data_IF_650328992172
#
_entry.id   IF_650328992172
#
_cell.length_a   1.000
_cell.length_b   1.000
_cell.length_c   1.000
_cell.angle_alpha   90.00
_cell.angle_beta   90.00
_cell.angle_gamma   90.00
#
_symmetry.space_group_name_H-M   'P 1'
#
loop_
_entity.id
_entity.type
_entity.pdbx_description
1 polymer ?
#
# COMPACT_ATOMS: atom_id res chain seq x y z
N UNK A 1 32.94 -9.56 -8.21
CA UNK A 1 32.84 -8.93 -6.87
C UNK A 1 31.57 -7.69 -6.32
N UNK A 2 31.37 -6.75 -7.11
CA UNK A 2 30.48 -6.05 -7.06
C UNK A 2 28.92 -6.65 -7.20
N UNK A 3 28.90 -7.87 -8.31
CA UNK A 3 27.32 -8.25 -8.22
C UNK A 3 26.94 -9.01 -6.96
N UNK A 4 27.77 -9.51 -6.21
CA UNK A 4 27.53 -10.56 -4.90
C UNK A 4 27.36 -9.46 -3.78
N UNK A 5 28.35 -7.94 -3.78
CA UNK A 5 27.84 -7.37 -3.06
C UNK A 5 26.51 -6.88 -2.85
N UNK A 6 25.77 -6.79 -4.16
CA UNK A 6 24.32 -5.85 -3.96
C UNK A 6 23.13 -7.46 -3.82
N UNK A 7 23.82 -8.66 -4.48
CA UNK A 7 22.57 -9.53 -3.94
C UNK A 7 23.00 -9.28 -1.99
N UNK A 8 23.75 -9.55 -1.61
CA UNK A 8 24.12 -9.57 -0.22
C UNK A 8 23.37 -8.61 0.83
N UNK A 9 23.30 -7.37 -0.09
CA UNK A 9 22.17 -5.81 0.47
C UNK A 9 21.26 -6.00 0.40
N UNK A 10 20.61 -6.80 -0.75
CA UNK A 10 19.04 -6.88 -1.19
C UNK A 10 19.03 -8.10 0.30
N UNK A 11 19.29 -9.31 0.73
CA UNK A 11 19.19 -9.85 1.22
C UNK A 11 18.97 -9.59 2.99
N UNK A 12 20.06 -8.41 3.56
CA UNK A 12 19.84 -8.30 4.67
C UNK A 12 19.26 -7.15 5.03
N UNK A 13 18.16 -6.75 3.53
CA UNK A 13 17.14 -5.42 3.70
C UNK A 13 16.35 -5.98 5.13
N UNK A 14 16.22 -4.78 5.48
CA UNK A 14 15.10 -4.98 7.04
C UNK A 14 13.91 -5.03 6.32
N UNK A 15 12.69 -5.80 6.84
CA UNK A 15 11.23 -5.54 6.49
C UNK A 15 10.76 -4.84 7.62
N UNK A 16 10.37 -3.89 6.79
CA UNK A 16 9.87 -2.56 7.54
C UNK A 16 8.30 -2.87 8.23
N UNK A 17 7.82 -4.06 7.67
CA UNK A 17 6.59 -4.21 7.87
C UNK A 17 6.73 -5.60 8.86
N UNK A 18 6.54 -5.69 9.97
CA UNK A 18 6.89 -7.31 10.70
C UNK A 18 5.60 -7.45 11.33
N UNK A 19 5.97 -8.71 11.33
CA UNK A 19 4.28 -9.72 11.87
C UNK A 19 4.49 -9.41 12.98
N UNK A 20 3.52 -8.94 14.17
CA UNK A 20 3.05 -9.03 15.58
C UNK A 20 3.90 -10.37 16.11
N UNK A 21 4.19 -9.96 17.32
CA UNK A 21 4.49 -11.73 18.06
C UNK A 21 3.48 -12.45 18.16
N UNK A 22 2.09 -12.21 18.40
CA UNK A 22 1.23 -13.05 18.18
C UNK A 22 0.45 -12.55 17.07
N UNK A 23 0.88 -13.08 15.75
CA UNK A 23 -0.37 -12.81 15.08
C UNK A 23 -1.93 -13.34 14.97
N UNK A 24 -2.86 -12.62 14.94
CA UNK A 24 -4.45 -13.06 14.85
C UNK A 24 -4.36 -14.04 13.71
N UNK A 25 -4.83 -14.88 13.70
CA UNK A 25 -5.80 -15.82 13.49
C UNK A 25 -6.95 -15.44 12.50
N UNK A 26 -7.18 -15.13 10.85
CA UNK A 26 -8.57 -14.79 10.73
C UNK A 26 -9.20 -16.20 10.39
N UNK A 27 -10.37 -15.62 10.64
CA UNK A 27 -11.89 -16.85 11.52
C UNK A 27 -11.65 -17.50 9.57
N UNK A 28 -12.27 -18.66 9.48
CA UNK A 28 -12.23 -19.40 8.32
C UNK A 28 -13.39 -18.66 6.85
N UNK A 29 -14.42 -17.88 7.82
CA UNK A 29 -15.46 -17.15 7.04
C UNK A 29 -15.57 -15.65 7.58
N UNK A 30 -15.20 -14.79 7.09
CA UNK A 30 -15.53 -13.17 7.51
C UNK A 30 -16.73 -13.15 6.36
N UNK A 31 -17.92 -11.90 7.03
CA UNK A 31 -18.47 -10.97 6.82
C UNK A 31 -18.42 -10.12 4.89
N UNK A 32 -16.76 -9.90 4.99
CA UNK A 32 -16.06 -9.66 3.21
C UNK A 32 -16.80 -7.77 4.08
N UNK A 33 -16.87 -7.39 4.87
CA UNK A 33 -17.08 -5.77 4.75
C UNK A 33 -15.73 -4.93 5.00
N UNK A 34 -15.18 -4.08 4.68
CA UNK A 34 -13.81 -3.68 4.94
C UNK A 34 -14.15 -1.92 5.28
N UNK A 35 -13.53 -1.28 6.28
CA UNK A 35 -13.93 -0.02 7.18
C UNK A 35 -12.69 0.36 6.81
N UNK A 36 -12.89 1.77 6.42
CA UNK A 36 -12.03 2.53 6.62
C UNK A 36 -11.99 3.82 7.70
N UNK A 37 -11.20 4.12 9.23
CA UNK A 37 -11.20 4.84 9.92
C UNK A 37 -10.34 5.58 10.06
N UNK A 38 -10.66 6.97 9.98
CA UNK A 38 -9.59 7.92 9.63
C UNK A 38 -8.23 8.02 9.36
N UNK A 39 -8.06 7.26 8.21
CA UNK A 39 -7.25 7.06 7.21
C UNK A 39 -6.62 8.19 6.23
N UNK A 40 -4.71 8.19 6.90
CA UNK A 40 -4.39 9.49 6.50
C UNK A 40 -2.74 8.56 5.97
N UNK A 41 -2.78 9.17 4.92
CA UNK A 41 -1.50 8.55 4.06
C UNK A 41 -0.26 9.31 3.34
N UNK A 42 0.91 9.25 3.23
CA UNK A 42 1.62 10.19 2.45
C UNK A 42 3.25 8.45 2.41
N UNK A 43 3.70 8.87 0.70
CA UNK A 43 4.30 8.48 0.28
C UNK A 43 6.11 8.64 1.13
N UNK A 44 5.84 9.96 1.01
CA UNK A 44 7.35 10.69 1.78
C UNK A 44 7.11 12.13 2.31
N UNK A 45 8.12 12.81 2.23
CA UNK A 45 8.21 14.36 2.77
C UNK A 45 7.99 14.98 1.92
N UNK A 46 7.28 16.47 1.80
CA UNK A 46 7.46 17.36 1.00
C UNK A 46 8.76 18.26 1.32
N UNK A 47 9.20 19.69 0.69
CA UNK A 47 10.38 20.10 0.76
C UNK A 47 10.31 20.41 2.24
N UNK A 48 9.72 20.76 2.77
CA UNK A 48 10.21 21.37 4.32
C UNK A 48 10.41 20.21 5.48
N UNK A 49 9.80 19.00 5.14
CA UNK A 49 10.34 17.81 5.49
C UNK A 49 9.11 17.27 6.47
N UNK A 50 7.60 17.97 5.96
CA UNK A 50 6.71 17.32 6.60
C UNK A 50 5.85 16.74 6.00
N UNK A 51 5.16 15.47 5.99
CA UNK A 51 3.96 14.20 5.31
C UNK A 51 4.05 14.92 4.29
N UNK A 52 4.00 14.14 2.45
CA UNK A 52 3.03 15.21 1.53
C UNK A 52 1.98 14.10 1.73
N UNK A 53 0.78 14.39 1.85
CA UNK A 53 0.37 13.81 2.29
C UNK A 53 -1.08 13.40 0.75
N UNK A 54 -1.35 12.10 0.59
CA UNK A 54 -2.27 12.13 -0.73
C UNK A 54 -3.59 11.62 -0.50
N UNK A 55 -3.42 11.00 0.97
CA UNK A 55 -4.98 10.67 1.68
C UNK A 55 -4.87 11.52 2.98
N UNK A 56 -5.96 12.21 3.02
CA UNK A 56 -6.25 12.81 4.27
C UNK A 56 -7.73 12.48 5.07
N UNK A 57 -7.86 11.78 6.15
CA UNK A 57 -9.07 11.91 7.17
C UNK A 57 -10.06 11.52 5.93
N UNK A 58 -9.67 9.83 5.38
CA UNK A 58 -10.50 9.58 4.62
C UNK A 58 -10.73 8.22 5.68
N UNK A 59 -12.67 8.31 5.43
CA UNK A 59 -13.58 7.35 6.36
C UNK A 59 -14.58 6.98 5.39
N UNK A 60 -14.52 5.44 5.31
CA UNK A 60 -15.88 5.11 4.92
C UNK A 60 -15.59 2.94 4.62
N UNK A 61 -17.27 2.65 4.41
CA UNK A 61 -17.32 1.40 4.79
C UNK A 61 -17.88 1.05 3.02
N UNK A 62 -17.22 -0.34 3.12
CA UNK A 62 -17.45 -1.27 2.06
C UNK A 62 -18.23 -2.57 2.65
N UNK A 63 -18.98 -2.47 1.70
CA UNK A 63 -20.32 -3.77 2.50
C UNK A 63 -19.68 -5.38 1.72
N UNK A 64 -20.44 -6.01 2.02
CA UNK A 64 -20.07 -7.66 1.51
C UNK A 64 -20.15 -7.77 0.18
N UNK A 65 -19.96 -8.24 -0.54
CA UNK A 65 -19.73 -8.36 -1.99
C UNK A 65 -20.18 -6.87 -2.80
N UNK A 66 -19.41 -5.60 -2.15
CA UNK A 66 -19.90 -4.58 -3.00
C UNK A 66 -18.62 -4.07 -3.80
N UNK A 67 -18.26 -3.43 -4.80
CA UNK A 67 -17.99 -3.01 -5.63
C UNK A 67 -17.54 -1.52 -5.22
N UNK A 68 -16.44 -1.04 -4.91
CA UNK A 68 -15.67 0.18 -5.00
C UNK A 68 -14.70 0.53 -5.82
N UNK A 69 -14.84 1.65 -6.70
CA UNK A 69 -14.08 1.71 -7.73
C UNK A 69 -13.45 3.11 -7.30
N UNK A 70 -12.07 3.58 -6.81
CA UNK A 70 -11.55 5.00 -6.68
C UNK A 70 -10.81 5.27 -7.70
N UNK A 71 -11.76 6.72 -8.20
CA UNK A 71 -11.19 7.02 -8.74
C UNK A 71 -10.56 8.66 -9.00
N UNK A 72 -10.39 9.20 -9.61
CA UNK A 72 -9.15 10.15 -9.51
C UNK A 72 -8.02 11.16 -10.63
N UNK A 73 -8.20 12.62 -10.35
CA UNK A 73 -6.98 12.63 -11.61
C UNK A 73 -5.62 12.26 -11.54
N UNK A 74 -5.27 12.02 -12.12
CA UNK A 74 -3.41 11.80 -12.39
C UNK A 74 -3.03 12.38 -11.45
N UNK A 75 -2.43 11.42 -10.13
CA UNK A 75 -1.38 12.13 -8.82
C UNK A 75 -1.88 12.16 -7.88
N UNK A 76 -3.91 11.33 -7.72
CA UNK A 76 -4.39 11.27 -6.79
C UNK A 76 -3.90 9.96 -5.60
N UNK A 77 -2.81 9.06 -5.89
CA UNK A 77 -2.76 7.78 -5.13
C UNK A 77 -3.13 6.78 -6.19
N UNK A 78 -3.38 6.66 -7.45
CA UNK A 78 -3.87 5.55 -8.77
C UNK A 78 -2.15 4.75 -8.94
N UNK A 79 -1.42 5.09 -8.00
CA UNK A 79 -0.21 4.37 -8.51
C UNK A 79 0.08 3.07 -7.94
N UNK A 80 -0.84 2.37 -8.08
CA UNK A 80 -1.09 0.55 -7.82
C UNK A 80 -1.48 0.07 -8.89
N UNK A 81 -1.30 0.00 -10.33
CA UNK A 81 -1.35 -0.56 -11.43
C UNK A 81 0.49 -1.43 -12.02
N UNK A 82 0.64 -2.47 -11.46
CA UNK A 82 1.59 -3.26 -12.58
C UNK A 82 1.33 -2.33 -13.43
N UNK A 83 2.58 -1.47 -14.08
CA UNK A 83 2.32 -0.87 -15.46
C UNK A 83 3.15 -2.37 -16.32
N UNK A 84 2.01 -3.14 -17.14
CA UNK A 84 2.53 -4.09 -18.16
C UNK A 84 3.70 -3.40 -19.29
N UNK A 85 4.86 -3.43 -18.76
CA UNK A 85 6.23 -3.06 -20.21
C UNK A 85 5.84 -3.96 -21.05
N UNK A 86 4.62 -4.58 -21.66
CA UNK A 86 5.30 -4.81 -23.21
C UNK A 86 3.42 -4.98 -24.05
N UNK A 87 3.31 -3.91 -25.03
CA UNK A 87 2.65 -3.37 -25.89
C UNK A 87 3.74 -3.22 -27.09
N UNK A 88 4.31 -3.76 -27.94
CA UNK A 88 4.94 -2.79 -28.80
C UNK A 88 4.84 -4.13 -30.04
N UNK A 89 3.78 -4.17 -31.26
CA UNK A 89 3.51 -4.76 -32.19
C UNK A 89 4.19 -6.14 -32.49
#
# INVERSE_FOLDING_TARGET
MASSERIFKLLDEENIIEDPENPVVLPATTNGQIEFQNVWFAYGKDRDGKPDWILKDLNFTIGSGEKVAIVGHTGVGKKYGHQPSDALL
#
